data_IF_302624673695
#
_entry.id   IF_302624673695
#
_cell.length_a   1.000
_cell.length_b   1.000
_cell.length_c   1.000
_cell.angle_alpha   90.00
_cell.angle_beta   90.00
_cell.angle_gamma   90.00
#
_symmetry.space_group_name_H-M   'P 1'
#
loop_
_entity.id
_entity.type
_entity.pdbx_description
1 polymer ?
#
# COMPACT_ATOMS: atom_id res chain seq x y z
N UNK A 1 -61.41 0.92 -8.53
CA UNK A 1 -62.24 2.22 -7.74
C UNK A 1 -61.30 3.23 -6.90
N UNK A 2 -61.01 4.37 -8.20
CA UNK A 2 -61.40 5.94 -7.58
C UNK A 2 -60.90 6.42 -6.80
N UNK A 3 -59.40 7.55 -7.33
CA UNK A 3 -58.95 8.32 -7.85
C UNK A 3 -58.83 9.78 -6.59
N UNK A 4 -58.18 10.24 -6.85
CA UNK A 4 -57.35 11.41 -7.00
C UNK A 4 -57.63 12.44 -5.71
N UNK A 5 -55.99 12.88 -5.26
CA UNK A 5 -56.17 14.41 -5.33
C UNK A 5 -54.34 14.46 -4.79
N UNK A 6 -53.73 14.94 -5.68
CA UNK A 6 -53.13 16.60 -6.04
C UNK A 6 -53.37 17.41 -4.71
N UNK A 7 -52.18 17.83 -4.57
CA UNK A 7 -51.34 18.84 -4.12
C UNK A 7 -49.81 19.50 -4.64
N UNK A 8 -49.58 20.63 -5.67
CA UNK A 8 -48.52 20.90 -5.98
C UNK A 8 -48.13 22.31 -5.24
N UNK A 9 -46.90 22.44 -4.56
CA UNK A 9 -46.60 23.97 -4.07
C UNK A 9 -45.41 23.99 -4.77
N UNK A 10 -45.36 24.69 -6.11
CA UNK A 10 -44.20 25.67 -6.62
C UNK A 10 -43.91 27.30 -5.67
N UNK A 11 -42.81 27.16 -5.42
CA UNK A 11 -42.18 28.39 -5.65
C UNK A 11 -40.62 28.18 -4.78
N UNK A 12 -39.63 28.65 -5.89
CA UNK A 12 -38.92 29.71 -5.90
C UNK A 12 -39.15 30.70 -7.17
N UNK A 13 -38.50 31.78 -6.82
CA UNK A 13 -37.14 32.21 -6.43
C UNK A 13 -36.56 33.16 -5.98
N UNK A 14 -36.09 33.62 -4.94
CA UNK A 14 -35.60 35.18 -4.66
C UNK A 14 -33.69 35.18 -4.52
N UNK A 15 -33.64 36.45 -6.24
CA UNK A 15 -32.39 36.58 -6.24
C UNK A 15 -32.21 38.08 -5.96
N UNK A 16 -31.13 38.24 -4.83
CA UNK A 16 -30.82 39.91 -4.67
C UNK A 16 -29.40 40.29 -5.42
N UNK A 17 -29.35 40.80 -5.65
CA UNK A 17 -28.16 41.30 -7.24
C UNK A 17 -26.40 42.07 -6.20
N UNK A 18 -25.96 42.38 -7.21
CA UNK A 18 -24.70 42.57 -6.52
C UNK A 18 -24.11 44.19 -6.08
N UNK A 19 -23.23 44.40 -5.34
CA UNK A 19 -22.33 45.98 -4.86
C UNK A 19 -21.18 46.03 -5.42
N UNK A 20 -21.09 46.30 -6.24
CA UNK A 20 -19.90 47.62 -6.52
C UNK A 20 -20.37 48.79 -7.01
N UNK A 21 -19.87 50.07 -7.32
CA UNK A 21 -17.90 50.00 -7.09
C UNK A 21 -17.30 51.65 -6.38
N UNK A 22 -16.03 51.79 -6.68
CA UNK A 22 -15.58 53.07 -6.37
C UNK A 22 -15.23 54.13 -5.53
N UNK A 23 -13.88 53.89 -4.85
CA UNK A 23 -13.48 54.79 -4.83
C UNK A 23 -11.83 54.73 -4.92
N UNK A 24 -11.17 55.64 -5.41
CA UNK A 24 -9.89 55.84 -5.73
C UNK A 24 -8.70 56.89 -4.91
N UNK A 25 -7.72 56.13 -4.69
CA UNK A 25 -6.46 57.00 -4.10
C UNK A 25 -6.27 57.87 -3.07
N UNK A 26 -5.29 58.34 -2.39
CA UNK A 26 -3.94 58.27 -2.66
C UNK A 26 -2.81 58.13 -2.11
N UNK A 27 -1.78 58.32 -2.64
CA UNK A 27 -0.54 58.10 -2.44
C UNK A 27 -0.05 59.08 -1.58
N UNK A 28 0.56 59.40 -0.62
CA UNK A 28 1.94 60.04 0.11
C UNK A 28 2.95 59.52 1.11
N UNK A 29 4.22 59.72 0.33
CA UNK A 29 5.56 59.86 0.70
C UNK A 29 5.56 60.68 2.49
N UNK A 30 6.21 60.52 3.40
CA UNK A 30 6.61 61.22 4.15
C UNK A 30 7.74 60.60 5.32
N UNK A 31 8.77 61.25 5.15
CA UNK A 31 10.09 61.05 5.68
C UNK A 31 10.33 62.03 7.03
N UNK A 32 11.67 61.43 7.66
CA UNK A 32 12.39 61.53 8.74
C UNK A 32 11.82 61.91 10.03
N UNK A 33 12.32 61.44 11.30
CA UNK A 33 13.82 61.67 11.52
C UNK A 33 14.25 60.92 12.80
N UNK A 34 15.36 60.23 12.56
CA UNK A 34 16.49 60.46 13.60
C UNK A 34 16.43 60.67 14.84
N UNK A 35 17.10 59.41 16.51
CA UNK A 35 18.26 60.16 16.55
C UNK A 35 19.07 58.94 17.14
N UNK A 36 20.35 58.72 17.58
CA UNK A 36 20.96 57.83 18.18
C UNK A 36 21.66 58.67 19.69
N UNK A 37 22.30 57.54 20.48
CA UNK A 37 22.90 57.25 21.22
C UNK A 37 23.82 56.26 21.85
N UNK A 38 25.04 56.08 21.63
CA UNK A 38 26.16 55.17 21.85
C UNK A 38 26.16 54.27 22.44
N UNK A 39 26.50 52.87 22.36
CA UNK A 39 28.26 52.65 23.02
C UNK A 39 28.56 51.29 21.98
N UNK A 40 29.85 51.25 21.57
CA UNK A 40 31.06 50.77 21.25
C UNK A 40 30.84 49.31 21.11
N UNK A 41 30.78 49.10 19.69
CA UNK A 41 30.91 47.48 19.20
C UNK A 41 32.64 47.11 18.69
N UNK A 42 33.02 46.19 19.42
CA UNK A 42 34.79 45.67 18.63
C UNK A 42 34.73 44.92 17.38
N UNK A 43 35.80 44.95 16.71
CA UNK A 43 35.48 44.09 15.20
C UNK A 43 35.65 42.50 15.80
N UNK A 44 35.26 41.93 14.57
CA UNK A 44 35.53 40.00 14.99
C UNK A 44 37.01 39.88 14.39
N UNK A 45 36.77 38.83 14.93
CA UNK A 45 39.00 38.77 15.15
C UNK A 45 38.78 37.43 13.86
N UNK A 46 39.82 38.48 12.97
CA UNK A 46 40.87 37.06 11.84
C UNK A 46 40.85 35.67 12.06
N UNK A 47 40.38 35.08 10.90
CA UNK A 47 40.75 33.07 11.28
C UNK A 47 42.21 33.45 11.43
N UNK A 48 42.62 32.27 12.33
CA UNK A 48 43.74 31.55 12.50
C UNK A 48 43.27 29.85 13.15
N UNK A 49 44.66 29.11 12.37
CA UNK A 49 44.16 28.15 11.63
C UNK A 49 43.60 26.38 11.96
N UNK A 50 43.13 25.75 10.94
CA UNK A 50 42.54 24.36 11.27
C UNK A 50 42.91 23.95 12.38
N UNK A 51 42.54 23.40 13.11
CA UNK A 51 42.90 21.51 14.32
C UNK A 51 41.41 21.34 13.69
N UNK A 52 41.61 19.88 13.47
CA UNK A 52 40.79 18.67 12.98
C UNK A 52 40.21 18.18 14.27
N UNK A 53 39.10 17.97 13.91
CA UNK A 53 38.09 16.94 14.69
C UNK A 53 37.36 17.85 15.24
N UNK A 54 35.55 18.22 14.70
CA UNK A 54 33.93 17.85 15.30
C UNK A 54 33.64 17.12 14.25
N UNK A 55 33.74 15.62 14.00
CA UNK A 55 32.37 15.22 13.17
C UNK A 55 30.95 15.48 14.36
N UNK A 56 30.39 16.17 14.10
CA UNK A 56 29.21 16.34 14.62
C UNK A 56 28.51 15.07 14.36
N UNK A 57 28.06 15.01 15.88
CA UNK A 57 27.19 13.44 16.02
C UNK A 57 25.90 13.63 15.73
N UNK A 58 25.76 13.08 14.17
CA UNK A 58 24.77 13.43 13.28
C UNK A 58 23.53 12.19 14.24
N UNK A 59 22.30 13.20 14.64
CA UNK A 59 21.74 11.95 14.98
C UNK A 59 20.96 11.01 14.77
N UNK A 60 20.81 9.47 14.84
CA UNK A 60 20.81 8.72 14.37
C UNK A 60 18.86 8.72 13.32
N UNK A 61 19.43 8.46 12.25
CA UNK A 61 17.81 8.62 11.60
C UNK A 61 16.60 8.07 11.77
N UNK A 62 16.54 7.49 13.16
CA UNK A 62 14.85 7.08 13.80
C UNK A 62 15.10 8.44 14.73
N UNK A 63 15.66 9.03 15.44
CA UNK A 63 15.78 10.15 16.41
C UNK A 63 15.43 11.35 15.68
N UNK A 64 15.86 11.49 14.50
CA UNK A 64 15.69 12.58 13.28
C UNK A 64 13.89 12.48 13.04
N UNK A 65 13.77 11.54 12.14
CA UNK A 65 12.12 10.96 12.70
C UNK A 65 10.76 11.10 13.32
N UNK A 66 11.76 11.05 14.13
CA UNK A 66 10.87 10.79 15.93
C UNK A 66 10.63 12.21 16.48
N UNK A 67 11.56 13.34 16.25
CA UNK A 67 11.74 14.75 16.45
C UNK A 67 10.51 14.96 15.41
N UNK A 68 10.63 15.18 14.36
CA UNK A 68 9.69 15.31 13.10
C UNK A 68 8.29 15.23 13.56
N UNK A 69 8.04 13.66 13.56
CA UNK A 69 6.69 13.26 14.39
C UNK A 69 6.49 14.46 15.09
N UNK A 70 6.75 14.23 16.48
CA UNK A 70 7.04 15.28 17.34
C UNK A 70 6.07 16.60 17.46
N UNK A 71 6.59 17.43 16.09
CA UNK A 71 6.96 18.49 16.14
C UNK A 71 5.79 18.65 15.22
N UNK A 72 5.41 18.14 13.92
CA UNK A 72 3.72 17.89 13.44
C UNK A 72 2.74 16.95 14.49
N UNK A 73 2.99 16.42 15.63
CA UNK A 73 1.69 15.98 17.01
C UNK A 73 2.16 17.15 17.27
N UNK A 74 2.45 18.11 17.26
CA UNK A 74 2.18 19.23 18.12
C UNK A 74 1.31 20.40 18.15
N UNK A 75 1.54 20.34 16.46
CA UNK A 75 0.65 21.54 15.67
C UNK A 75 -0.92 21.27 15.72
N UNK A 76 -1.96 22.23 15.14
CA UNK A 76 -3.20 21.92 14.86
C UNK A 76 -3.73 20.94 13.33
N UNK A 77 -4.29 20.62 12.72
CA UNK A 77 -4.70 20.01 11.56
C UNK A 77 -4.33 20.88 10.59
N UNK A 78 -4.85 22.38 11.15
CA UNK A 78 -4.67 23.54 9.94
C UNK A 78 -3.40 23.97 9.45
N UNK A 79 -2.66 24.18 10.50
CA UNK A 79 -1.29 24.48 10.73
C UNK A 79 0.44 23.51 10.10
N UNK A 80 -0.10 22.20 9.97
CA UNK A 80 0.61 21.10 9.95
C UNK A 80 0.59 21.00 8.40
N UNK A 81 -0.41 21.55 7.75
CA UNK A 81 -0.55 21.56 5.73
C UNK A 81 0.64 22.97 5.74
N UNK A 82 0.37 23.81 6.41
CA UNK A 82 1.70 25.32 6.35
C UNK A 82 2.82 24.86 6.80
N UNK A 83 3.07 23.87 7.67
CA UNK A 83 4.01 23.29 8.07
C UNK A 83 5.17 22.53 6.70
N UNK A 84 4.23 21.88 6.29
CA UNK A 84 4.58 21.27 5.18
C UNK A 84 5.07 21.34 3.92
N UNK A 85 4.57 22.73 3.91
CA UNK A 85 4.36 23.56 2.66
C UNK A 85 5.97 24.45 2.89
N UNK A 86 6.28 25.24 3.84
CA UNK A 86 7.71 25.40 4.15
C UNK A 86 8.74 24.12 3.94
N UNK A 87 8.21 23.19 4.57
CA UNK A 87 9.52 22.12 4.13
C UNK A 87 9.73 21.81 2.64
N UNK A 88 8.67 22.34 1.98
CA UNK A 88 8.83 22.18 0.63
C UNK A 88 9.40 23.31 0.28
N UNK A 89 9.21 24.51 0.67
CA UNK A 89 10.38 25.04 0.08
C UNK A 89 11.91 25.67 0.57
N UNK A 90 12.06 24.89 1.34
CA UNK A 90 13.08 24.44 1.64
C UNK A 90 13.99 22.99 0.84
N UNK A 91 13.29 22.44 -0.10
CA UNK A 91 13.87 21.55 -0.24
C UNK A 91 14.36 21.84 -2.22
N UNK A 92 15.47 22.01 -2.02
CA UNK A 92 16.34 22.05 -3.38
C UNK A 92 15.25 21.64 -4.88
N UNK A 93 15.03 22.48 -5.78
CA UNK A 93 14.27 21.51 -6.99
C UNK A 93 15.58 20.81 -7.77
N UNK A 94 15.58 19.43 -8.11
CA UNK A 94 15.88 18.33 -8.62
C UNK A 94 16.33 19.01 -10.15
N UNK A 95 17.57 19.11 -10.68
CA UNK A 95 17.62 19.52 -12.31
C UNK A 95 16.66 18.64 -13.10
N UNK A 96 16.42 19.54 -14.40
CA UNK A 96 15.51 18.53 -15.29
C UNK A 96 15.88 17.60 -16.24
N UNK A 97 17.16 17.33 -16.10
CA UNK A 97 18.10 16.19 -16.73
C UNK A 97 17.67 15.04 -15.71
N UNK A 98 17.46 15.06 -14.56
CA UNK A 98 16.96 14.43 -13.22
C UNK A 98 15.76 13.74 -12.96
N UNK A 99 14.81 14.70 -13.75
CA UNK A 99 13.57 14.41 -13.60
C UNK A 99 13.31 13.29 -14.61
N UNK A 100 14.17 12.58 -15.10
CA UNK A 100 14.37 11.24 -16.13
C UNK A 100 13.38 10.16 -15.21
N UNK A 101 12.51 8.98 -16.23
CA UNK A 101 12.36 8.13 -16.07
C UNK A 101 12.63 7.29 -14.48
N UNK A 102 13.98 6.80 -14.69
CA UNK A 102 14.89 5.85 -14.10
C UNK A 102 15.01 6.60 -12.51
N UNK A 103 14.69 7.75 -12.58
CA UNK A 103 15.05 8.19 -11.11
C UNK A 103 13.08 8.56 -10.76
N UNK A 104 12.17 8.07 -11.04
CA UNK A 104 11.05 8.01 -10.88
C UNK A 104 10.72 7.19 -9.53
N UNK A 105 9.64 7.47 -8.33
CA UNK A 105 9.21 6.33 -7.80
C UNK A 105 7.65 6.18 -8.07
N UNK A 106 7.70 4.94 -8.17
CA UNK A 106 5.91 4.06 -8.70
C UNK A 106 5.09 4.23 -7.17
N UNK A 107 3.80 4.25 -7.42
CA UNK A 107 3.06 3.51 -6.47
C UNK A 107 2.36 5.37 -5.77
N UNK A 108 3.53 6.36 -6.33
CA UNK A 108 2.42 7.81 -5.84
C UNK A 108 1.37 7.82 -7.03
N UNK A 109 0.54 8.89 -6.23
CA UNK A 109 -0.71 9.67 -6.98
C UNK A 109 0.04 10.74 -8.15
N UNK A 110 1.23 11.51 -7.29
CA UNK A 110 1.73 12.52 -7.78
C UNK A 110 2.82 12.44 -8.20
N UNK A 111 3.83 12.73 -9.22
CA UNK A 111 5.16 12.32 -9.86
C UNK A 111 6.18 13.08 -8.79
N UNK A 112 7.08 11.87 -8.44
CA UNK A 112 8.01 12.02 -7.61
C UNK A 112 9.82 11.86 -8.15
N UNK A 113 10.05 12.21 -8.18
CA UNK A 113 11.69 12.05 -8.40
C UNK A 113 13.11 11.89 -7.33
N UNK A 114 13.43 10.88 -7.53
CA UNK A 114 14.26 10.45 -6.42
C UNK A 114 15.94 10.15 -7.14
N UNK A 115 16.62 10.52 -6.12
CA UNK A 115 18.37 10.53 -6.50
C UNK A 115 19.17 10.03 -5.45
N UNK A 116 19.85 9.38 -5.31
CA UNK A 116 20.53 8.55 -4.13
C UNK A 116 21.47 7.71 -4.07
N UNK A 117 22.92 8.07 -3.62
CA UNK A 117 24.07 7.41 -3.70
C UNK A 117 25.04 7.80 -2.54
N UNK A 118 26.03 7.03 -2.50
CA UNK A 118 26.89 7.26 -1.40
C UNK A 118 27.83 8.36 -1.66
N UNK A 119 28.60 9.15 -0.69
CA UNK A 119 29.16 9.52 -0.54
C UNK A 119 30.77 9.07 -0.81
N UNK A 120 31.82 9.58 -0.59
CA UNK A 120 33.43 9.55 -0.42
C UNK A 120 33.13 8.72 1.26
N UNK A 121 32.50 8.98 1.89
CA UNK A 121 32.42 8.42 3.51
C UNK A 121 31.30 7.20 3.85
N UNK A 122 31.27 6.61 2.25
CA UNK A 122 29.80 5.75 2.80
C UNK A 122 28.41 6.36 3.41
N UNK A 123 28.18 7.40 3.48
CA UNK A 123 27.01 8.08 3.72
C UNK A 123 26.34 7.98 2.77
N UNK A 124 24.74 8.13 3.08
CA UNK A 124 23.91 8.53 1.75
C UNK A 124 23.71 10.30 1.53
N UNK A 125 23.50 10.37 0.01
CA UNK A 125 23.21 11.39 -0.27
C UNK A 125 21.73 11.60 -0.79
N UNK A 126 20.75 11.79 -0.55
CA UNK A 126 19.62 11.93 -1.31
C UNK A 126 18.70 13.28 -1.59
N UNK A 127 18.15 13.29 -2.79
CA UNK A 127 17.79 14.68 -3.55
C UNK A 127 16.40 14.21 -3.98
N UNK A 128 15.16 14.90 -3.95
CA UNK A 128 13.80 14.55 -4.16
C UNK A 128 13.37 15.82 -4.99
N UNK A 129 11.76 15.73 -5.78
CA UNK A 129 11.45 16.16 -6.42
C UNK A 129 10.04 15.69 -6.47
N UNK A 130 8.78 16.70 -6.60
CA UNK A 130 7.76 16.47 -7.21
C UNK A 130 7.26 17.37 -8.37
N UNK A 131 6.16 17.20 -8.55
CA UNK A 131 4.96 18.03 -9.51
C UNK A 131 3.74 18.62 -8.74
N UNK A 132 3.76 18.21 -6.85
CA UNK A 132 3.13 18.18 -5.69
C UNK A 132 3.59 19.31 -4.80
N UNK A 133 3.56 20.40 -4.67
CA UNK A 133 4.31 21.27 -3.19
C UNK A 133 4.29 20.12 -2.01
N UNK A 134 2.74 19.56 -1.66
CA UNK A 134 2.84 18.90 -0.51
C UNK A 134 3.31 17.84 -0.71
N UNK A 135 3.66 17.22 -1.57
CA UNK A 135 4.44 16.12 -1.84
C UNK A 135 5.46 15.88 -2.15
N UNK A 136 6.72 17.00 -2.31
CA UNK A 136 7.55 17.89 -1.97
C UNK A 136 8.09 18.08 -0.55
N UNK A 137 6.97 19.05 0.25
CA UNK A 137 7.53 18.96 1.63
C UNK A 137 7.20 17.40 2.48
N UNK A 138 6.76 16.64 1.39
CA UNK A 138 7.00 14.95 2.10
C UNK A 138 8.33 14.77 1.63
N UNK A 139 8.48 14.84 0.83
CA UNK A 139 9.96 14.27 0.15
C UNK A 139 11.36 15.17 1.26
N UNK A 140 10.94 16.33 1.62
CA UNK A 140 11.70 17.46 2.37
C UNK A 140 12.23 16.75 3.76
N UNK A 141 10.63 16.12 4.65
CA UNK A 141 10.90 15.40 5.54
C UNK A 141 11.58 14.65 5.68
N UNK A 142 11.40 13.30 4.66
CA UNK A 142 12.36 12.15 4.64
C UNK A 142 13.98 12.68 4.28
N UNK A 143 14.19 13.30 3.44
CA UNK A 143 15.57 13.93 3.09
C UNK A 143 16.31 14.31 4.27
N UNK A 144 15.53 15.36 4.94
CA UNK A 144 16.36 15.78 6.25
C UNK A 144 15.90 15.10 7.28
N UNK A 145 16.10 13.34 7.20
CA UNK A 145 16.24 12.69 8.20
C UNK A 145 17.13 12.00 7.96
N UNK A 146 17.40 11.18 6.11
CA UNK A 146 18.11 10.15 6.18
C UNK A 146 19.21 10.50 5.45
N UNK A 147 19.17 11.86 4.93
CA UNK A 147 20.47 12.40 4.17
C UNK A 147 21.49 12.24 5.20
N UNK A 148 22.87 11.57 5.15
CA UNK A 148 23.65 11.43 5.88
C UNK A 148 23.66 10.29 6.62
N UNK A 149 22.75 9.33 6.77
CA UNK A 149 22.91 8.23 7.05
C UNK A 149 23.72 7.06 6.16
N UNK A 150 24.36 5.93 7.26
CA UNK A 150 24.67 4.86 6.80
C UNK A 150 23.58 4.26 5.81
N UNK A 151 23.99 3.49 4.70
CA UNK A 151 23.11 2.85 3.97
C UNK A 151 22.43 1.70 4.56
N UNK A 152 23.08 1.29 5.61
CA UNK A 152 22.56 -0.02 6.58
C UNK A 152 21.27 0.78 7.80
N UNK A 153 22.15 1.86 8.35
CA UNK A 153 20.71 2.85 8.94
C UNK A 153 19.23 3.27 8.03
N UNK A 154 19.43 3.71 6.93
CA UNK A 154 18.78 3.82 6.33
C UNK A 154 17.55 2.55 6.01
N UNK A 155 18.25 1.40 6.03
CA UNK A 155 17.27 -0.03 6.02
C UNK A 155 16.62 -0.54 6.97
N UNK A 156 17.08 0.13 8.30
CA UNK A 156 17.00 0.16 9.35
C UNK A 156 15.63 0.46 10.09
N UNK A 157 15.35 1.90 9.00
CA UNK A 157 14.05 3.04 9.47
C UNK A 157 12.72 1.72 8.97
N UNK A 158 12.12 1.77 9.67
CA UNK A 158 10.48 1.03 9.54
C UNK A 158 9.19 2.57 8.94
N UNK A 159 9.00 1.82 8.50
CA UNK A 159 7.64 2.85 8.09
C UNK A 159 6.72 3.49 8.93
N UNK A 160 6.61 2.80 10.49
CA UNK A 160 6.24 2.73 11.47
C UNK A 160 6.68 4.26 12.54
N UNK A 161 7.94 4.64 11.86
CA UNK A 161 8.83 5.42 12.55
C UNK A 161 8.27 6.54 12.26
N UNK A 162 7.48 6.61 10.87
CA UNK A 162 6.92 8.10 10.24
C UNK A 162 5.67 8.04 10.31
N UNK A 163 4.76 7.32 11.06
CA UNK A 163 3.42 7.02 11.27
C UNK A 163 2.58 8.42 12.24
N UNK A 164 3.46 9.32 12.57
CA UNK A 164 2.67 10.47 13.00
C UNK A 164 3.22 11.43 12.50
N UNK A 165 4.17 11.37 11.35
CA UNK A 165 3.92 12.30 10.30
C UNK A 165 2.83 12.24 9.21
N UNK A 166 2.63 11.07 9.29
CA UNK A 166 1.17 10.86 8.33
C UNK A 166 -0.47 11.42 8.65
N UNK A 167 -0.76 11.65 9.98
CA UNK A 167 -1.36 12.26 10.61
C UNK A 167 -1.53 13.62 10.64
N UNK A 168 -0.41 14.57 9.73
CA UNK A 168 -0.41 15.48 9.95
C UNK A 168 -1.30 16.82 8.55
N UNK A 169 -2.23 15.96 7.63
CA UNK A 169 -2.60 16.39 6.36
C UNK A 169 -4.33 16.24 6.47
N UNK A 170 -4.90 15.71 7.72
CA UNK A 170 -6.15 15.09 7.44
C UNK A 170 -6.40 14.48 6.38
N UNK A 171 -5.35 13.45 5.84
CA UNK A 171 -6.00 12.45 4.74
C UNK A 171 -5.62 11.65 4.58
N UNK A 172 -7.06 11.49 5.62
CA UNK A 172 -7.50 9.65 5.55
C UNK A 172 -7.79 8.75 4.09
N UNK A 173 -7.88 9.67 3.10
CA UNK A 173 -7.43 9.16 2.02
C UNK A 173 -6.24 9.89 1.24
N UNK A 174 -5.53 8.94 0.66
CA UNK A 174 -4.35 9.01 -0.58
C UNK A 174 -3.37 8.08 -0.23
N UNK A 175 -2.90 7.30 -1.01
CA UNK A 175 -2.47 5.88 -0.96
C UNK A 175 -0.70 6.82 -0.98
N UNK A 176 -0.04 6.31 0.18
CA UNK A 176 1.45 7.38 1.07
C UNK A 176 2.32 7.57 0.41
N UNK A 177 2.22 8.41 -0.48
CA UNK A 177 3.39 9.00 -1.05
C UNK A 177 4.86 9.39 -0.51
N UNK A 178 4.68 9.19 0.97
CA UNK A 178 5.98 9.28 1.79
C UNK A 178 6.48 7.88 1.71
N UNK A 179 5.72 6.85 1.84
CA UNK A 179 5.63 5.30 2.45
C UNK A 179 6.90 5.05 1.17
N UNK A 180 5.86 5.25 -0.01
CA UNK A 180 6.59 4.66 -1.41
C UNK A 180 8.17 5.63 -1.57
N UNK A 181 8.16 6.79 -1.44
CA UNK A 181 9.77 7.50 -0.94
C UNK A 181 10.40 7.15 -0.42
N UNK A 182 10.43 6.44 1.18
CA UNK A 182 11.21 5.43 2.05
C UNK A 182 11.79 4.50 1.43
N UNK A 183 10.97 3.50 0.93
CA UNK A 183 11.08 2.32 0.27
C UNK A 183 11.94 2.44 -1.35
N UNK A 184 11.89 3.72 -2.09
CA UNK A 184 12.72 4.25 -2.57
C UNK A 184 13.87 4.30 -2.63
N UNK A 185 14.11 5.44 -1.38
CA UNK A 185 15.24 5.58 -0.41
C UNK A 185 16.32 4.01 -0.23
N UNK A 186 15.58 3.19 0.41
CA UNK A 186 15.73 1.91 0.93
C UNK A 186 16.51 1.38 -0.36
N UNK A 187 15.53 1.60 -1.69
CA UNK A 187 16.49 0.60 -2.84
C UNK A 187 17.59 1.44 -3.15
N UNK A 188 18.09 2.70 -3.32
CA UNK A 188 19.20 3.40 -3.46
C UNK A 188 20.27 2.64 -2.60
N UNK A 189 19.94 2.92 -0.75
CA UNK A 189 20.72 2.44 -0.47
C UNK A 189 21.26 0.59 -0.09
N UNK A 190 19.94 -0.42 -0.54
CA UNK A 190 20.58 -1.44 -1.50
C UNK A 190 21.60 -1.65 -2.25
N UNK A 191 20.96 -0.47 -3.40
CA UNK A 191 22.16 -0.26 -4.91
C UNK A 191 23.49 0.48 -4.25
N UNK A 192 23.65 1.18 -3.25
CA UNK A 192 25.09 1.80 -2.43
C UNK A 192 26.05 0.55 -1.99
N UNK A 193 25.04 -0.28 -1.06
CA UNK A 193 25.92 -1.41 -0.55
C UNK A 193 26.29 -2.74 -1.49
N UNK A 194 25.74 -3.03 -2.72
CA UNK A 194 26.31 -3.65 -3.38
C UNK A 194 27.47 -3.14 -4.57
N UNK A 195 26.87 -1.77 -4.58
CA UNK A 195 28.44 -1.24 -5.46
C UNK A 195 29.89 -1.13 -4.41
N UNK A 196 29.50 -0.81 -2.86
CA UNK A 196 30.41 -1.02 -1.87
C UNK A 196 31.22 -2.16 -2.09
N UNK A 197 30.19 -3.40 -1.81
CA UNK A 197 30.71 -4.57 -2.42
C UNK A 197 31.14 -5.39 -3.55
N UNK A 198 31.62 -4.36 -4.54
CA UNK A 198 32.32 -4.05 -5.56
C UNK A 198 31.65 -5.56 -6.33
N UNK A 199 29.90 -5.75 -6.33
CA UNK A 199 29.31 -6.67 -7.56
C UNK A 199 28.70 -6.25 -8.34
N UNK A 200 28.67 -7.22 -9.43
CA UNK A 200 28.54 -6.49 -10.84
C UNK A 200 26.72 -6.17 -10.95
N UNK A 201 26.09 -5.30 -11.47
CA UNK A 201 24.75 -5.42 -11.52
C UNK A 201 23.94 -6.38 -12.19
N UNK A 202 23.38 -7.64 -11.39
CA UNK A 202 22.96 -8.45 -11.95
C UNK A 202 23.52 -9.66 -11.12
N UNK A 203 24.59 -9.67 -9.76
CA UNK A 203 25.06 -10.62 -9.38
C UNK A 203 23.52 -10.51 -7.53
N UNK A 204 23.74 -11.44 -7.52
CA UNK A 204 22.32 -12.01 -6.22
C UNK A 204 22.65 -11.07 -5.22
N UNK A 205 21.82 -10.22 -4.85
CA UNK A 205 21.42 -9.39 -3.43
C UNK A 205 22.07 -10.43 -2.48
N UNK A 206 22.92 -10.04 -1.51
CA UNK A 206 23.20 -10.56 0.14
C UNK A 206 21.91 -11.76 0.05
N UNK A 207 21.82 -12.83 0.22
CA UNK A 207 20.47 -13.62 0.07
C UNK A 207 20.92 -14.89 0.73
N UNK A 208 20.13 -15.73 1.07
CA UNK A 208 19.79 -16.85 1.60
C UNK A 208 20.75 -17.80 0.50
N UNK A 209 21.57 -18.11 0.26
CA UNK A 209 22.35 -18.81 -0.56
C UNK A 209 22.17 -20.66 -0.30
N UNK A 210 21.12 -21.25 -1.04
CA UNK A 210 20.86 -22.60 -0.56
C UNK A 210 22.36 -23.17 -1.03
N UNK A 211 23.31 -23.79 -0.76
CA UNK A 211 24.42 -24.83 -1.35
C UNK A 211 23.88 -26.19 -1.98
N UNK A 212 24.48 -26.79 -2.81
CA UNK A 212 24.07 -28.09 -3.10
C UNK A 212 24.15 -28.69 -1.88
N UNK A 213 24.07 -28.79 -1.27
CA UNK A 213 24.21 -29.71 0.23
C UNK A 213 23.14 -29.72 0.64
N UNK A 214 22.63 -28.77 0.75
CA UNK A 214 20.76 -28.53 1.21
C UNK A 214 21.13 -27.03 2.64
N UNK A 215 22.71 -26.95 2.88
CA UNK A 215 22.66 -25.92 3.88
C UNK A 215 22.66 -24.32 3.24
N UNK A 216 21.96 -23.60 4.04
CA UNK A 216 21.68 -22.28 3.94
C UNK A 216 22.58 -21.11 4.36
N UNK A 217 23.57 -20.91 3.61
CA UNK A 217 24.62 -19.88 3.78
C UNK A 217 24.50 -18.36 3.89
N UNK A 218 24.58 -17.86 4.32
CA UNK A 218 24.19 -16.55 4.79
C UNK A 218 25.75 -15.70 4.30
N UNK A 219 25.57 -14.29 3.20
CA UNK A 219 26.52 -13.88 3.45
C UNK A 219 26.44 -12.35 3.06
N UNK A 220 27.00 -11.26 4.06
CA UNK A 220 27.14 -10.29 4.33
C UNK A 220 26.01 -10.02 5.56
N UNK A 221 26.51 -8.88 6.33
CA UNK A 221 25.76 -8.94 7.22
C UNK A 221 24.34 -9.16 7.71
N UNK A 222 23.41 -8.25 6.38
CA UNK A 222 22.15 -8.25 5.95
C UNK A 222 21.28 -9.87 6.13
N UNK A 223 22.33 -10.62 4.99
CA UNK A 223 21.59 -12.15 5.28
C UNK A 223 22.06 -13.00 6.55
N UNK A 224 23.61 -12.78 7.26
CA UNK A 224 23.28 -12.78 8.33
C UNK A 224 22.23 -12.99 9.45
N UNK A 225 21.61 -11.58 9.81
CA UNK A 225 20.68 -10.87 10.55
C UNK A 225 19.71 -11.91 9.99
N UNK A 226 19.35 -12.17 8.76
CA UNK A 226 18.20 -12.77 8.64
C UNK A 226 18.13 -14.46 8.12
N UNK A 227 19.37 -14.84 8.39
CA UNK A 227 19.73 -16.61 8.72
C UNK A 227 19.22 -17.14 10.56
N UNK A 228 19.42 -16.44 10.91
CA UNK A 228 18.72 -16.02 12.10
C UNK A 228 17.45 -16.84 12.29
N UNK A 229 16.48 -16.18 11.37
CA UNK A 229 15.29 -16.42 11.36
C UNK A 229 14.81 -17.99 10.77
N UNK A 230 15.71 -18.74 10.24
CA UNK A 230 16.00 -19.91 9.24
C UNK A 230 16.44 -20.93 10.63
N UNK A 231 16.63 -20.86 11.68
CA UNK A 231 16.53 -21.68 12.77
C UNK A 231 15.97 -21.13 14.13
N UNK A 232 14.97 -21.26 13.81
CA UNK A 232 13.89 -21.02 15.00
C UNK A 232 14.84 -21.63 16.50
N UNK A 233 13.75 -20.89 17.86
CA UNK A 233 14.55 -21.35 19.01
C UNK A 233 13.61 -22.65 19.09
N UNK A 234 13.86 -23.99 19.19
CA UNK A 234 13.17 -25.01 19.45
C UNK A 234 12.77 -25.39 20.54
N UNK A 235 12.71 -24.40 22.15
CA UNK A 235 11.95 -24.27 23.22
C UNK A 235 10.87 -23.68 22.89
N UNK A 236 10.73 -22.41 22.10
CA UNK A 236 9.41 -21.63 21.44
C UNK A 236 8.29 -22.70 20.44
N UNK A 237 8.95 -23.34 19.55
CA UNK A 237 8.61 -24.41 18.80
C UNK A 237 7.96 -25.36 19.30
N UNK A 238 8.13 -25.98 20.36
CA UNK A 238 7.82 -27.12 21.07
C UNK A 238 6.80 -26.54 22.21
N UNK A 239 6.66 -25.57 22.84
CA UNK A 239 5.54 -24.68 23.49
C UNK A 239 4.80 -24.95 22.69
N UNK A 240 4.26 -23.85 21.41
CA UNK A 240 3.70 -23.66 20.65
C UNK A 240 3.16 -24.57 20.00
N UNK A 241 3.82 -25.71 19.40
CA UNK A 241 3.17 -27.15 19.12
C UNK A 241 2.30 -28.22 20.33
N UNK A 242 2.73 -27.88 21.29
CA UNK A 242 2.42 -28.33 22.56
C UNK A 242 0.65 -27.73 22.68
N UNK A 243 0.92 -26.74 22.75
CA UNK A 243 -0.41 -25.74 22.98
C UNK A 243 -1.40 -26.14 21.41
N UNK A 244 -1.02 -25.97 20.07
CA UNK A 244 -1.95 -26.60 19.66
C UNK A 244 -2.73 -28.23 19.45
N UNK A 245 -1.67 -29.13 19.97
CA UNK A 245 -1.89 -30.35 20.11
C UNK A 245 -2.94 -30.58 21.06
N UNK A 246 -2.50 -29.97 22.12
CA UNK A 246 -3.70 -29.98 23.43
C UNK A 246 -4.86 -29.22 22.78
N UNK A 247 -5.14 -28.04 22.40
CA UNK A 247 -6.56 -27.08 22.28
C UNK A 247 -6.86 -27.86 20.52
N UNK A 248 -6.03 -29.03 19.97
CA UNK A 248 -6.51 -29.25 18.63
C UNK A 248 -6.54 -28.13 17.52
N UNK A 249 -6.10 -27.17 17.64
CA UNK A 249 -5.74 -25.83 16.96
C UNK A 249 -5.12 -26.10 15.54
N UNK A 250 -5.93 -25.91 14.63
CA UNK A 250 -5.24 -26.08 13.14
C UNK A 250 -4.63 -24.22 12.62
N UNK A 251 -3.60 -24.66 12.23
CA UNK A 251 -3.00 -22.81 11.88
C UNK A 251 -3.33 -22.84 10.03
N UNK A 252 -4.12 -21.64 9.65
CA UNK A 252 -3.70 -21.30 7.99
C UNK A 252 -3.08 -19.75 8.03
N UNK A 253 -2.10 -19.72 7.12
CA UNK A 253 -1.23 -18.46 7.12
C UNK A 253 -0.83 -17.69 5.95
N UNK A 254 -0.83 -16.60 5.51
CA UNK A 254 -0.71 -16.16 4.06
C UNK A 254 1.15 -16.18 4.18
N UNK A 255 1.29 -16.22 2.83
CA UNK A 255 2.61 -15.93 2.51
C UNK A 255 3.10 -14.95 3.01
N UNK A 256 2.13 -13.75 3.20
CA UNK A 256 3.17 -12.02 3.75
C UNK A 256 3.30 -12.13 5.01
N UNK A 257 3.53 -13.26 6.11
CA UNK A 257 3.35 -13.32 7.16
C UNK A 257 5.08 -12.68 7.25
N UNK A 258 5.62 -12.42 8.52
CA UNK A 258 7.02 -12.51 9.03
C UNK A 258 7.74 -13.35 8.73
N UNK A 259 9.32 -13.30 8.00
CA UNK A 259 10.02 -14.29 7.76
C UNK A 259 10.56 -15.44 8.69
N UNK A 260 10.30 -14.50 10.09
CA UNK A 260 10.10 -15.26 11.11
C UNK A 260 9.41 -16.20 11.65
N UNK A 261 8.17 -15.75 11.65
CA UNK A 261 7.02 -16.50 11.77
C UNK A 261 6.70 -17.41 11.06
N UNK A 262 6.93 -17.37 9.74
CA UNK A 262 7.11 -18.23 8.43
C UNK A 262 7.82 -19.52 8.81
N UNK A 263 9.16 -19.24 9.76
CA UNK A 263 10.22 -19.97 10.02
C UNK A 263 10.04 -20.77 10.89
N UNK A 264 8.95 -20.43 12.02
CA UNK A 264 8.37 -20.91 12.99
C UNK A 264 7.08 -22.04 12.74
N UNK A 265 6.25 -22.01 11.84
CA UNK A 265 5.36 -22.26 11.46
C UNK A 265 6.06 -23.46 10.77
N UNK A 266 6.54 -23.04 9.68
CA UNK A 266 7.46 -24.52 9.06
C UNK A 266 8.28 -25.13 9.69
N UNK A 267 9.03 -25.33 11.24
CA UNK A 267 9.56 -26.08 12.01
C UNK A 267 8.63 -26.59 12.82
N UNK A 268 7.35 -25.80 13.10
CA UNK A 268 6.11 -26.17 13.74
C UNK A 268 5.62 -27.65 13.33
N UNK A 269 5.43 -26.95 12.02
CA UNK A 269 4.92 -28.13 10.74
C UNK A 269 5.29 -29.81 10.74
N UNK A 270 6.19 -29.90 11.03
CA UNK A 270 6.98 -30.96 11.29
C UNK A 270 6.61 -31.77 12.40
N UNK A 271 6.24 -31.66 13.21
CA UNK A 271 5.38 -31.95 14.69
C UNK A 271 3.96 -31.74 14.69
N UNK A 272 3.61 -30.96 14.12
CA UNK A 272 2.27 -30.82 13.94
C UNK A 272 1.65 -30.43 12.47
N UNK A 273 0.80 -31.63 12.04
CA UNK A 273 0.70 -31.33 10.40
C UNK A 273 -0.03 -30.36 9.77
N UNK A 274 -1.16 -29.89 10.93
CA UNK A 274 -2.47 -29.13 10.86
C UNK A 274 -2.06 -27.65 10.58
N UNK A 275 -0.55 -27.44 10.09
CA UNK A 275 -0.35 -25.75 9.91
C UNK A 275 0.03 -25.86 8.34
N UNK A 276 -0.68 -24.80 7.42
CA UNK A 276 -0.41 -24.29 6.21
C UNK A 276 -0.07 -23.19 6.13
N UNK A 277 0.61 -22.97 4.99
CA UNK A 277 1.04 -21.44 4.54
C UNK A 277 0.77 -21.18 2.99
N UNK A 278 -0.27 -20.44 2.70
CA UNK A 278 -0.75 -20.59 1.99
C UNK A 278 -0.89 -19.02 0.87
N UNK A 279 -1.51 -18.85 -0.29
CA UNK A 279 -2.44 -17.89 -0.82
C UNK A 279 -4.08 -17.86 -0.02
N UNK A 280 -4.70 -16.68 0.07
CA UNK A 280 -6.26 -16.58 0.46
C UNK A 280 -7.05 -18.00 0.54
N UNK A 281 -7.30 -18.25 -1.01
CA UNK A 281 -8.10 -19.59 -1.41
C UNK A 281 -7.68 -20.75 -1.11
N UNK A 282 -6.50 -21.10 -1.13
CA UNK A 282 -5.54 -22.45 -0.57
C UNK A 282 -5.95 -22.59 1.19
N UNK A 283 -6.30 -21.42 1.74
CA UNK A 283 -6.34 -21.00 3.04
C UNK A 283 -7.68 -21.82 3.56
N UNK A 284 -8.72 -21.26 2.73
CA UNK A 284 -9.63 -21.56 3.30
C UNK A 284 -10.18 -23.54 2.96
N UNK A 285 -10.20 -24.23 1.92
CA UNK A 285 -9.44 -25.28 1.77
C UNK A 285 -8.84 -26.04 2.49
N UNK A 286 -7.54 -25.50 2.81
CA UNK A 286 -6.80 -26.12 3.72
C UNK A 286 -7.53 -26.34 5.49
N UNK A 287 -8.37 -25.37 5.57
CA UNK A 287 -9.26 -25.61 7.11
C UNK A 287 -9.93 -26.06 7.11
N UNK A 288 -10.93 -26.73 6.14
CA UNK A 288 -11.65 -27.93 5.39
C UNK A 288 -11.10 -28.84 5.98
N UNK A 289 -9.67 -29.16 5.39
CA UNK A 289 -9.14 -30.47 5.74
C UNK A 289 -8.67 -30.75 7.19
N UNK A 290 -8.22 -29.53 8.19
CA UNK A 290 -7.38 -29.34 9.53
C UNK A 290 -8.97 -29.96 9.95
N UNK A 291 -10.06 -29.38 9.72
CA UNK A 291 -11.46 -29.33 10.41
C UNK A 291 -12.13 -31.36 10.27
N UNK A 292 -11.57 -31.69 9.30
CA UNK A 292 -11.82 -32.82 8.91
C UNK A 292 -11.20 -34.14 9.54
N UNK A 293 -9.91 -33.93 9.66
CA UNK A 293 -8.94 -34.48 10.16
C UNK A 293 -9.23 -34.23 12.40
N UNK A 294 -9.89 -33.32 12.41
CA UNK A 294 -10.51 -33.09 13.71
C UNK A 294 -9.98 -31.96 14.40
N UNK A 295 -9.72 -31.04 13.65
CA UNK A 295 -9.38 -29.81 14.74
C UNK A 295 -10.21 -29.21 14.89
N UNK A 296 -10.74 -28.48 16.42
CA UNK A 296 -12.08 -27.80 17.00
C UNK A 296 -11.49 -26.43 16.65
N UNK A 297 -10.10 -26.08 16.28
CA UNK A 297 -10.13 -24.72 15.83
C UNK A 297 -9.47 -24.12 15.55
N UNK A 298 -9.65 -23.26 13.90
CA UNK A 298 -8.70 -22.58 13.06
C UNK A 298 -8.00 -21.44 13.58
N UNK A 299 -7.11 -20.83 13.47
CA UNK A 299 -6.25 -19.72 14.21
C UNK A 299 -5.77 -19.50 12.36
N UNK A 300 -6.02 -18.19 12.42
CA UNK A 300 -6.17 -17.74 10.83
C UNK A 300 -4.78 -16.09 10.90
N UNK A 301 -4.15 -16.46 10.47
CA UNK A 301 -2.90 -15.30 10.27
C UNK A 301 -3.12 -14.98 9.14
N UNK A 302 -3.65 -13.57 8.73
CA UNK A 302 -3.87 -13.27 7.87
C UNK A 302 -4.58 -11.57 7.96
N UNK A 303 -5.41 -11.14 7.08
CA UNK A 303 -5.74 -9.82 7.49
C UNK A 303 -7.73 -10.50 7.46
N UNK A 304 -8.38 -9.58 8.66
CA UNK A 304 -9.73 -9.59 8.38
C UNK A 304 -10.56 -10.72 7.33
N UNK A 305 -10.64 -10.06 6.35
CA UNK A 305 -11.57 -10.53 5.10
C UNK A 305 -11.07 -12.10 4.95
N UNK A 306 -9.81 -12.38 5.05
CA UNK A 306 -9.18 -14.07 5.00
C UNK A 306 -9.86 -15.08 6.35
N UNK A 307 -10.13 -14.07 7.56
CA UNK A 307 -10.82 -15.08 8.31
C UNK A 307 -12.04 -14.97 8.15
N UNK A 308 -12.54 -13.93 7.80
CA UNK A 308 -14.32 -13.86 7.22
C UNK A 308 -14.42 -15.23 5.68
N UNK A 309 -13.59 -15.22 5.05
CA UNK A 309 -13.35 -16.49 4.01
C UNK A 309 -13.10 -17.74 4.60
N UNK A 310 -12.50 -18.07 5.61
CA UNK A 310 -11.96 -19.41 6.27
C UNK A 310 -13.47 -19.48 6.76
N UNK A 311 -14.01 -18.46 7.53
CA UNK A 311 -15.48 -19.10 8.10
C UNK A 311 -16.17 -19.51 7.19
N UNK A 312 -16.43 -18.81 6.61
CA UNK A 312 -17.77 -18.98 5.02
C UNK A 312 -17.56 -20.31 4.51
N UNK A 313 -16.10 -20.47 4.06
CA UNK A 313 -16.06 -22.11 3.78
C UNK A 313 -16.38 -23.25 4.65
N UNK A 314 -16.00 -22.70 5.41
CA UNK A 314 -16.20 -24.09 6.87
C UNK A 314 -17.41 -24.35 7.01
N UNK A 315 -18.22 -23.27 7.13
CA UNK A 315 -19.67 -23.63 6.77
C UNK A 315 -20.61 -23.93 5.51
N UNK A 316 -20.28 -23.34 4.76
CA UNK A 316 -20.63 -24.25 3.82
C UNK A 316 -20.02 -25.97 3.25
N UNK A 317 -19.31 -26.26 4.23
CA UNK A 317 -18.74 -27.61 4.54
C UNK A 317 -19.10 -28.33 5.12
N UNK A 318 -20.19 -27.45 6.50
CA UNK A 318 -20.89 -28.03 7.84
C UNK A 318 -20.14 -28.30 8.97
N UNK A 319 -19.14 -27.76 9.13
CA UNK A 319 -18.23 -27.26 9.87
C UNK A 319 -18.47 -25.94 10.85
N UNK A 320 -19.89 -25.94 11.36
CA UNK A 320 -20.42 -25.26 12.02
C UNK A 320 -19.66 -24.89 13.34
N UNK A 321 -19.37 -25.75 14.15
CA UNK A 321 -18.73 -26.13 15.65
C UNK A 321 -16.96 -25.58 15.58
N UNK A 322 -16.95 -25.83 14.00
CA UNK A 322 -15.45 -25.44 14.32
C UNK A 322 -15.15 -24.14 15.05
N UNK A 323 -13.94 -23.43 15.74
CA UNK A 323 -14.32 -22.16 15.75
C UNK A 323 -12.86 -21.28 14.95
N UNK A 324 -13.64 -20.32 14.71
CA UNK A 324 -12.22 -19.76 13.59
C UNK A 324 -11.82 -18.03 14.00
N UNK A 325 -10.54 -18.27 14.66
CA UNK A 325 -10.15 -16.99 15.48
C UNK A 325 -8.89 -16.02 14.43
N UNK A 326 -9.46 -15.17 14.43
CA UNK A 326 -8.53 -14.30 13.71
C UNK A 326 -7.04 -13.97 14.96
N UNK A 327 -5.70 -13.89 14.69
CA UNK A 327 -4.89 -14.04 15.52
C UNK A 327 -4.35 -12.53 15.80
N UNK A 328 -4.80 -11.60 15.71
CA UNK A 328 -5.35 -9.94 16.21
C UNK A 328 -6.34 -9.91 16.72
N UNK A 329 -6.02 -8.41 17.92
CA UNK A 329 -7.37 -7.97 18.49
C UNK A 329 -7.79 -6.77 18.01
N UNK A 330 -7.03 -6.15 16.97
CA UNK A 330 -7.14 -4.67 16.24
C UNK A 330 -7.56 -4.87 14.30
N UNK A 331 -8.86 -4.44 14.45
CA UNK A 331 -9.22 -4.57 13.38
C UNK A 331 -8.16 -4.80 11.64
N UNK A 332 -7.59 -5.39 11.37
CA UNK A 332 -6.55 -5.35 9.79
C UNK A 332 -7.41 -5.38 8.79
N UNK A 333 -7.94 -4.03 8.63
CA UNK A 333 -8.86 -3.47 7.36
C UNK A 333 -7.75 -3.76 5.92
N UNK A 334 -8.48 -3.79 4.78
CA UNK A 334 -7.58 -3.53 3.56
C UNK A 334 -8.22 -2.40 2.52
N UNK A 335 -7.29 -1.48 2.46
CA UNK A 335 -7.76 -0.12 1.70
C UNK A 335 -8.19 -0.45 0.23
N UNK A 336 -8.44 -1.69 0.11
CA UNK A 336 -9.44 -2.44 -0.93
C UNK A 336 -10.89 -2.16 -0.71
N UNK A 337 -11.02 -3.00 0.39
CA UNK A 337 -12.28 -2.87 1.01
C UNK A 337 -12.69 -1.52 1.43
N UNK A 338 -11.86 -1.21 1.81
CA UNK A 338 -12.40 0.55 2.25
C UNK A 338 -13.18 1.26 0.94
N UNK A 339 -12.36 1.04 -0.13
CA UNK A 339 -12.82 1.59 -1.66
C UNK A 339 -14.44 0.78 -1.60
N UNK A 340 -14.05 -0.32 -1.17
CA UNK A 340 -15.75 -1.04 -1.87
C UNK A 340 -16.91 -0.66 -1.51
N UNK A 341 -16.41 0.15 0.34
CA UNK A 341 -17.35 0.52 0.71
C UNK A 341 -17.69 1.93 0.65
N UNK A 342 -17.82 3.38 -0.39
CA UNK A 342 -17.46 4.06 -0.71
C UNK A 342 -18.56 4.40 -1.61
N UNK A 343 -19.17 5.67 -0.91
CA UNK A 343 -20.36 6.04 -1.59
C UNK A 343 -19.98 6.33 -3.79
N UNK A 344 -18.85 6.51 -3.68
CA UNK A 344 -18.51 6.45 -5.29
C UNK A 344 -18.83 4.70 -6.14
N UNK A 345 -18.66 4.02 -4.98
CA UNK A 345 -18.16 2.27 -5.69
C UNK A 345 -20.13 1.71 -5.51
N UNK A 346 -20.92 2.40 -4.68
CA UNK A 346 -22.05 2.20 -4.34
C UNK A 346 -22.96 2.98 -5.73
N UNK A 347 -22.20 3.95 -6.41
CA UNK A 347 -23.14 4.67 -7.58
C UNK A 347 -22.92 4.07 -8.77
N UNK A 348 -21.59 3.34 -9.00
CA UNK A 348 -20.85 2.67 -10.27
C UNK A 348 -21.92 1.41 -9.56
N UNK A 349 -22.22 0.74 -8.76
CA UNK A 349 -23.13 -0.40 -8.63
C UNK A 349 -24.58 -0.29 -8.86
N UNK A 350 -25.04 0.71 -8.35
CA UNK A 350 -26.28 1.29 -8.93
C UNK A 350 -26.54 1.39 -10.23
N UNK A 351 -25.70 1.99 -11.38
CA UNK A 351 -25.10 1.98 -12.71
C UNK A 351 -25.72 0.60 -12.93
N UNK A 352 -24.85 -0.64 -12.66
CA UNK A 352 -24.71 -1.95 -13.21
C UNK A 352 -26.06 -2.04 -13.04
N UNK A 353 -27.22 -2.21 -11.84
CA UNK A 353 -28.07 -2.48 -12.12
C UNK A 353 -29.19 -2.16 -12.92
N UNK A 354 -28.88 -0.79 -13.33
CA UNK A 354 -29.94 -0.57 -14.70
C UNK A 354 -30.10 -0.99 -15.86
N UNK A 355 -28.59 -1.61 -15.58
CA UNK A 355 -28.09 -2.67 -17.23
C UNK A 355 -28.35 -3.63 -17.45
N UNK A 356 -29.15 -4.59 -17.22
CA UNK A 356 -29.46 -5.65 -17.14
C UNK A 356 -29.28 -6.31 -18.59
N UNK A 357 -28.38 -7.84 -19.19
CA UNK A 357 -28.00 -8.16 -18.01
C UNK A 357 -26.67 -7.73 -17.67
N UNK A 358 -26.56 -7.48 -16.05
CA UNK A 358 -25.51 -7.30 -15.29
C UNK A 358 -24.74 -8.29 -14.71
N UNK A 359 -23.33 -8.20 -14.42
CA UNK A 359 -22.56 -9.32 -13.57
C UNK A 359 -21.77 -8.29 -12.99
N UNK A 360 -21.35 -8.14 -11.69
CA UNK A 360 -20.80 -8.17 -11.16
C UNK A 360 -19.33 -8.56 -10.39
N UNK A 361 -17.95 -8.44 -11.07
CA UNK A 361 -16.99 -9.17 -10.61
C UNK A 361 -16.32 -8.47 -9.45
N UNK A 362 -16.16 -8.88 -8.32
CA UNK A 362 -15.60 -8.43 -7.04
C UNK A 362 -14.08 -9.50 -6.66
N UNK A 363 -13.10 -8.05 -6.42
CA UNK A 363 -11.66 -9.22 -6.65
C UNK A 363 -12.03 -9.80 -4.30
N UNK A 364 -11.16 -11.10 -4.28
CA UNK A 364 -11.54 -12.01 -3.10
C UNK A 364 -11.13 -10.72 -1.96
N UNK A 365 -10.37 -10.28 -2.23
CA UNK A 365 -9.66 -9.30 -0.99
C UNK A 365 -10.13 -7.67 -0.67
N UNK A 366 -11.63 -8.28 -0.70
CA UNK A 366 -12.85 -7.47 0.29
C UNK A 366 -13.76 -7.93 1.37
N UNK A 367 -14.38 -7.34 2.09
CA UNK A 367 -15.26 -8.08 2.78
C UNK A 367 -16.61 -8.79 2.75
N UNK A 368 -16.81 -9.50 3.42
CA UNK A 368 -17.70 -10.27 3.34
C UNK A 368 -19.10 -9.61 2.98
N UNK A 369 -19.38 -8.67 4.16
CA UNK A 369 -20.44 -7.63 3.96
C UNK A 369 -20.32 -6.88 2.93
N UNK A 370 -19.43 -6.61 2.46
CA UNK A 370 -19.26 -5.34 0.51
C UNK A 370 -19.62 -6.56 -0.42
N UNK A 371 -19.14 -7.94 -0.13
CA UNK A 371 -20.01 -8.76 -1.06
C UNK A 371 -21.38 -9.11 -1.01
N UNK A 372 -21.73 -9.17 0.12
CA UNK A 372 -23.18 -9.18 0.13
C UNK A 372 -23.80 -8.39 -0.49
N UNK A 373 -24.13 -6.99 0.03
CA UNK A 373 -24.77 -5.62 -0.40
C UNK A 373 -24.25 -6.09 -1.54
N UNK A 374 -23.33 -6.08 -2.30
CA UNK A 374 -22.98 -5.87 -3.89
C UNK A 374 -24.27 -6.89 -4.50
N UNK A 375 -23.74 -8.36 -4.32
CA UNK A 375 -25.15 -9.13 -4.87
C UNK A 375 -25.88 -8.68 -4.38
N UNK A 376 -26.82 -8.08 -3.50
CA UNK A 376 -28.22 -7.46 -3.45
C UNK A 376 -28.67 -6.35 -4.35
N UNK A 377 -27.82 -5.54 -4.83
CA UNK A 377 -27.48 -4.78 -5.94
C UNK A 377 -27.98 -5.49 -7.36
N UNK A 378 -26.20 -6.43 -7.36
CA UNK A 378 -26.44 -6.75 -8.68
C UNK A 378 -25.74 -8.33 -8.57
N UNK A 379 -25.90 -9.13 -9.71
CA UNK A 379 -25.32 -10.84 -9.68
C UNK A 379 -24.17 -10.65 -9.16
N UNK A 380 -23.41 -11.14 -8.04
CA UNK A 380 -22.16 -10.93 -7.96
C UNK A 380 -21.37 -12.32 -7.72
N UNK A 381 -19.83 -12.55 -8.70
CA UNK A 381 -19.17 -13.20 -8.36
C UNK A 381 -18.05 -12.86 -7.83
N UNK A 382 -17.46 -14.00 -6.58
CA UNK A 382 -15.70 -13.47 -6.27
C UNK A 382 -14.93 -13.88 -6.90
N UNK A 383 -13.90 -13.37 -7.22
CA UNK A 383 -12.58 -13.80 -8.18
C UNK A 383 -11.25 -13.59 -7.47
N UNK A 384 -10.18 -13.90 -7.83
CA UNK A 384 -8.42 -13.68 -7.71
C UNK A 384 -7.86 -13.52 -8.80
N UNK A 385 -6.80 -13.28 -8.46
CA UNK A 385 -6.22 -12.88 -9.62
C UNK A 385 -5.78 -13.63 -10.92
N UNK A 386 -5.70 -14.82 -10.22
CA UNK A 386 -5.46 -15.50 -11.04
C UNK A 386 -6.47 -16.82 -11.89
N UNK A 387 -7.90 -15.92 -11.60
CA UNK A 387 -8.83 -16.85 -12.41
C UNK A 387 -9.71 -15.83 -12.72
N UNK A 388 -9.77 -14.42 -12.51
CA UNK A 388 -10.47 -13.43 -12.60
C UNK A 388 -10.84 -13.45 -14.27
N UNK A 389 -9.88 -13.33 -15.01
CA UNK A 389 -10.06 -13.77 -16.89
C UNK A 389 -11.27 -14.91 -17.43
N UNK A 390 -10.26 -16.05 -16.92
CA UNK A 390 -11.06 -17.33 -17.31
C UNK A 390 -12.89 -17.20 -16.08
N UNK A 391 -13.07 -16.59 -15.15
CA UNK A 391 -14.37 -16.46 -14.51
C UNK A 391 -15.08 -15.38 -15.75
N UNK A 392 -14.89 -14.53 -16.14
CA UNK A 392 -15.00 -13.47 -17.17
C UNK A 392 -15.68 -13.87 -18.22
N UNK A 393 -14.40 -14.38 -18.54
CA UNK A 393 -14.96 -15.60 -20.28
C UNK A 393 -16.20 -16.41 -20.12
N UNK A 394 -15.69 -17.41 -19.08
CA UNK A 394 -16.96 -18.21 -18.55
C UNK A 394 -18.56 -17.61 -18.63
N UNK A 395 -18.64 -16.75 -18.37
CA UNK A 395 -19.84 -15.74 -17.80
C UNK A 395 -20.61 -15.13 -19.16
N UNK A 396 -19.30 -14.91 -19.84
CA UNK A 396 -19.79 -13.92 -21.30
C UNK A 396 -20.11 -15.24 -21.80
N UNK A 397 -19.48 -16.59 -22.27
CA UNK A 397 -20.14 -17.63 -22.98
C UNK A 397 -21.15 -18.07 -22.81
N UNK A 398 -21.68 -18.15 -21.45
CA UNK A 398 -23.29 -18.67 -20.93
C UNK A 398 -24.16 -17.56 -21.39
N UNK A 399 -23.56 -16.30 -20.74
CA UNK A 399 -24.87 -15.50 -21.18
C UNK A 399 -24.31 -13.93 -22.13
N UNK A 400 -25.01 -14.61 -23.02
CA UNK A 400 -24.35 -13.44 -24.39
C UNK A 400 -25.16 -12.59 -24.14
N UNK A 401 -24.13 -11.21 -24.59
CA UNK A 401 -24.86 -9.50 -23.63
C UNK A 401 -24.27 -9.20 -22.68
N UNK A 402 -24.00 -10.20 -21.72
CA UNK A 402 -23.62 -9.58 -20.15
C UNK A 402 -22.86 -8.59 -20.13
N UNK A 403 -23.55 -7.21 -19.54
CA UNK A 403 -22.26 -6.32 -19.12
C UNK A 403 -21.29 -6.75 -17.77
N UNK A 404 -20.28 -7.05 -17.65
CA UNK A 404 -19.55 -7.29 -17.11
C UNK A 404 -19.38 -6.05 -16.35
N UNK A 405 -19.23 -5.86 -14.87
CA UNK A 405 -19.20 -5.38 -14.01
C UNK A 405 -18.04 -5.40 -12.85
N UNK A 406 -16.23 -4.72 -13.11
CA UNK A 406 -15.31 -5.19 -12.96
C UNK A 406 -15.07 -4.36 -11.35
N UNK A 407 -14.90 -4.56 -10.20
CA UNK A 407 -13.99 -3.66 -8.84
C UNK A 407 -14.33 -4.37 -7.58
N UNK A 408 -13.28 -3.59 -6.36
CA UNK A 408 -13.19 -1.75 -6.99
C UNK A 408 -11.57 -1.65 -7.16
N UNK A 409 -10.90 -2.67 -7.55
CA UNK A 409 -9.23 -2.65 -8.11
C UNK A 409 -9.37 -2.31 -9.69
N UNK A 410 -9.13 -0.43 -9.25
CA UNK A 410 -9.30 -0.21 -10.83
C UNK A 410 -7.75 -0.34 -11.61
N UNK A 411 -6.69 -1.09 -11.35
CA UNK A 411 -6.02 -0.96 -11.66
C UNK A 411 -5.83 -2.67 -12.33
N UNK A 412 -6.18 -3.57 -11.26
CA UNK A 412 -7.02 -4.94 -12.21
C UNK A 412 -8.16 -5.08 -13.05
N UNK A 413 -8.71 -3.92 -13.02
CA UNK A 413 -9.87 -3.53 -14.28
C UNK A 413 -9.45 -3.46 -15.49
N UNK A 414 -8.03 -2.38 -15.17
CA UNK A 414 -7.53 -1.70 -16.21
C UNK A 414 -6.54 -2.68 -17.33
N UNK A 415 -5.92 -3.84 -16.19
CA UNK A 415 -5.25 -4.47 -17.24
C UNK A 415 -6.23 -6.00 -17.46
N UNK A 416 -7.57 -5.88 -16.69
CA UNK A 416 -8.10 -6.87 -17.77
C UNK A 416 -8.63 -6.68 -19.06
N UNK A 417 -9.20 -4.79 -19.37
CA UNK A 417 -9.72 -4.20 -20.38
C UNK A 417 -8.19 -4.43 -21.60
N UNK A 418 -6.85 -4.44 -20.86
CA UNK A 418 -5.51 -4.20 -21.83
C UNK A 418 -5.50 -5.27 -22.36
N UNK A 419 -5.84 -6.42 -21.55
CA UNK A 419 -5.62 -8.11 -22.26
C UNK A 419 -6.46 -8.48 -22.99
N UNK A 420 -8.31 -8.28 -23.06
CA UNK A 420 -9.24 -8.38 -23.60
C UNK A 420 -8.93 -7.08 -25.13
N UNK A 421 -8.63 -6.10 -25.07
CA UNK A 421 -8.03 -5.36 -26.05
C UNK A 421 -6.92 -5.86 -27.42
N UNK A 422 -5.85 -6.58 -26.11
CA UNK A 422 -4.45 -7.45 -27.10
C UNK A 422 -5.15 -8.77 -27.38
N UNK A 423 -6.41 -9.50 -27.00
CA UNK A 423 -7.15 -10.35 -27.10
C UNK A 423 -8.12 -10.88 -28.77
N UNK A 424 -7.95 -9.04 -28.82
CA UNK A 424 -8.66 -8.65 -30.18
C UNK A 424 -8.07 -8.69 -31.47
N UNK A 425 -6.68 -8.49 -31.03
CA UNK A 425 -5.78 -8.91 -32.19
C UNK A 425 -5.26 -10.44 -32.57
N UNK A 426 -5.66 -11.25 -31.26
CA UNK A 426 -4.83 -12.67 -31.55
C UNK A 426 -6.08 -13.19 -32.97
N UNK A 427 -5.38 -14.18 -33.41
CA UNK A 427 -6.04 -15.34 -34.16
C UNK A 427 -6.88 -15.83 -33.63
N UNK A 428 -8.59 -16.24 -34.04
CA UNK A 428 -8.76 -17.10 -33.35
C UNK A 428 -8.51 -18.31 -33.34
N UNK A 429 -7.95 -18.78 -33.64
CA UNK A 429 -7.37 -20.17 -33.07
C UNK A 429 -6.45 -20.23 -31.32
N UNK A 430 -6.00 -19.08 -31.61
CA UNK A 430 -5.15 -18.78 -30.04
C UNK A 430 -5.79 -18.28 -28.61
N UNK A 431 -7.33 -17.77 -29.71
CA UNK A 431 -8.30 -17.59 -28.83
C UNK A 431 -9.10 -18.76 -28.07
N UNK A 432 -8.95 -19.74 -29.01
CA UNK A 432 -10.24 -20.93 -29.01
C UNK A 432 -9.04 -21.78 -27.77
N UNK A 433 -8.15 -21.33 -27.91
CA UNK A 433 -6.88 -22.60 -26.65
C UNK A 433 -7.23 -21.40 -25.79
N UNK A 434 -7.15 -20.53 -25.32
CA UNK A 434 -7.46 -19.79 -23.84
C UNK A 434 -8.80 -20.28 -23.39
N UNK A 435 -10.09 -19.79 -24.29
CA UNK A 435 -11.43 -20.45 -23.96
C UNK A 435 -11.95 -20.89 -25.07
N UNK A 436 -12.75 -22.31 -25.18
CA UNK A 436 -13.44 -22.78 -26.87
C UNK A 436 -14.24 -21.99 -27.37
N UNK A 437 -15.17 -21.09 -26.50
CA UNK A 437 -16.38 -20.77 -26.67
C UNK A 437 -16.17 -19.21 -27.33
N UNK A 438 -15.03 -19.18 -27.42
CA UNK A 438 -14.68 -17.58 -27.58
C UNK A 438 -13.70 -17.45 -28.86
N UNK A 439 -13.88 -15.75 -29.86
CA UNK A 439 -12.89 -15.84 -30.74
C UNK A 439 -13.00 -13.96 -31.26
N UNK A 440 -12.35 -13.42 -31.83
CA UNK A 440 -12.20 -11.98 -32.26
C UNK A 440 -13.56 -11.41 -31.56
N UNK A 441 -14.75 -11.90 -32.86
CA UNK A 441 -15.61 -11.21 -32.21
C UNK A 441 -16.61 -11.46 -31.04
N UNK A 442 -16.36 -12.15 -30.37
CA UNK A 442 -16.98 -12.17 -29.24
C UNK A 442 -15.98 -11.26 -28.01
N UNK A 443 -14.65 -11.38 -28.23
CA UNK A 443 -13.92 -10.65 -27.39
C UNK A 443 -14.18 -9.15 -27.75
N UNK A 444 -14.55 -8.77 -28.92
CA UNK A 444 -14.60 -7.57 -28.84
C UNK A 444 -15.97 -6.67 -28.17
N UNK A 445 -16.83 -7.91 -28.57
CA UNK A 445 -18.48 -7.72 -27.74
C UNK A 445 -18.19 -7.22 -26.35
N UNK A 446 -17.33 -8.17 -25.96
CA UNK A 446 -17.18 -8.34 -24.31
C UNK A 446 -16.39 -7.31 -23.99
N UNK A 447 -15.61 -6.51 -24.66
CA UNK A 447 -14.58 -5.36 -24.59
C UNK A 447 -15.57 -4.40 -24.68
N UNK A 448 -16.36 -3.82 -25.46
CA UNK A 448 -16.98 -3.31 -25.46
C UNK A 448 -18.10 -2.99 -24.23
N UNK A 449 -18.70 -4.40 -23.77
CA UNK A 449 -19.28 -4.10 -22.13
C UNK A 449 -19.14 -4.72 -20.89
N UNK A 450 -17.01 -4.57 -21.35
CA UNK A 450 -17.01 -4.62 -19.73
C UNK A 450 -16.68 -3.20 -19.43
N UNK A 451 -17.52 -2.60 -18.29
CA UNK A 451 -17.10 -1.87 -17.54
C UNK A 451 -16.06 -1.86 -15.87
N UNK A 452 -15.29 -1.31 -15.71
CA UNK A 452 -14.86 -1.22 -14.15
C UNK A 452 -14.64 0.39 -13.83
N UNK A 453 -14.44 -0.10 -12.43
CA UNK A 453 -14.55 1.33 -11.15
C UNK A 453 -13.18 1.70 -11.92
N UNK A 454 -13.33 3.25 -12.50
CA UNK A 454 -12.26 4.28 -12.91
C UNK A 454 -11.63 5.11 -12.12
N UNK A 455 -12.13 5.24 -10.15
CA UNK A 455 -11.88 6.38 -9.75
C UNK A 455 -10.48 5.06 -8.67
N UNK A 456 -8.82 5.72 -9.41
CA UNK A 456 -7.58 5.70 -9.05
C UNK A 456 -7.97 4.62 -7.43
N UNK A 457 -8.08 3.39 -7.31
CA UNK A 457 -7.66 2.67 -6.26
C UNK A 457 -6.39 2.12 -7.01
N UNK A 458 -5.44 2.61 -6.70
CA UNK A 458 -3.96 2.23 -7.37
C UNK A 458 -3.19 1.12 -6.56
N UNK A 459 -2.73 0.16 -7.34
CA UNK A 459 -2.19 -1.55 -7.21
C UNK A 459 -2.07 -1.40 -5.36
N UNK A 460 -2.80 -1.47 -4.39
CA UNK A 460 -2.50 -1.44 -3.17
C UNK A 460 -3.54 -2.57 -2.73
N UNK A 461 -3.38 -3.47 -3.69
CA UNK A 461 -3.81 -5.23 -3.94
C UNK A 461 -2.91 -6.14 -3.96
N UNK A 462 -1.73 -5.90 -3.73
CA UNK A 462 -0.13 -5.82 -3.03
C UNK A 462 -1.15 -5.67 -2.08
N UNK A 463 -1.24 -6.45 -0.84
CA UNK A 463 -0.55 -7.53 0.41
C UNK A 463 0.26 -6.11 1.35
N UNK A 464 0.92 -5.41 0.24
CA UNK A 464 1.51 -3.96 0.95
C UNK A 464 1.21 -3.18 1.72
N UNK A 465 -0.10 -3.54 2.49
CA UNK A 465 0.65 -2.98 4.34
C UNK A 465 1.35 -4.55 4.03
N UNK A 466 2.61 -4.94 4.33
CA UNK A 466 2.66 -6.50 4.45
C UNK A 466 2.34 -6.77 5.79
N UNK A 467 2.51 -6.17 7.02
CA UNK A 467 1.17 -5.87 7.48
C UNK A 467 1.16 -4.41 7.93
N UNK A 468 -0.13 -3.55 7.89
CA UNK A 468 0.05 -2.61 8.88
C UNK A 468 0.68 -2.91 10.01
N UNK A 469 2.23 -2.05 10.51
CA UNK A 469 2.58 -1.65 11.22
C UNK A 469 2.34 -2.60 12.34
N UNK A 470 3.51 -3.58 13.03
CA UNK A 470 3.81 -3.12 14.26
C UNK A 470 2.35 -3.89 14.82
N UNK A 471 2.63 -5.11 15.55
CA UNK A 471 2.01 -5.64 16.37
C UNK A 471 2.96 -6.07 17.96
N UNK A 472 3.55 -5.72 17.48
CA UNK A 472 4.43 -5.26 18.85
C UNK A 472 6.46 -4.95 18.54
#
# INVERSE_FOLDING_TARGET
>A
AAVASFVAFSTKPRLLPPLNPSRSLPRTRGSLAVCCSHSHASPPPSPLPCTASDEEEVAPPRLRLRLLAEEFGALPDADRARRLLAYAAALPRLPQADRVAANRVMGCVTQVWLLGSCDRSGRMRFAADSDSELSRGYCSCLVSALDGAGPEEVLDVDPADLAPLGVAAGARSRVNTWHNVLVGMQKRARAAIAAREGRRPGEPFPSLVIGRDGAVRAQGSYAEAKAKFLSPDQSKISELVNALREKQIGIVAHFYMDPEVQGILTAAKRQWPHIHISDSLVMADSAVQMAEAGCKYIAVLGVDFMSENVRAILDQAGFTQVGVYRMSSEQIGCSLADAASSSAYTHFLKTASRSPPSLHVIYINTSLETKAHTHELVPTITCTSSNVVATILQAFAEIPDLNVWYGPDSYMGANIADLFKRMTIMSDEEITEIHPDHNRKTISSLLQRLHYYQRMVTVLCMICLAMKLWKK
#
